data_IF_326383453914
#
_entry.id   IF_326383453914
#
_cell.length_a   1.000
_cell.length_b   1.000
_cell.length_c   1.000
_cell.angle_alpha   90.00
_cell.angle_beta   90.00
_cell.angle_gamma   90.00
#
_symmetry.space_group_name_H-M   'P 1'
#
loop_
_entity.id
_entity.type
_entity.pdbx_description
1 polymer ?
#
# COMPACT_ATOMS: atom_id res chain seq x y z
N UNK A 1 -3.81 -8.99 20.36
CA UNK A 1 -5.16 -8.36 19.93
C UNK A 1 -6.08 -9.15 20.39
N UNK A 2 -6.19 -10.11 21.49
CA UNK A 2 -7.31 -11.04 21.91
C UNK A 2 -8.87 -10.78 22.63
N UNK A 3 -8.97 -9.17 22.69
CA UNK A 3 -10.33 -8.73 22.72
C UNK A 3 -11.04 -7.62 22.37
N UNK A 4 -10.71 -7.13 21.42
CA UNK A 4 -11.03 -6.40 20.18
C UNK A 4 -12.11 -6.65 19.40
N UNK A 5 -11.59 -8.00 18.80
CA UNK A 5 -13.31 -8.72 18.35
C UNK A 5 -14.62 -8.50 19.47
N UNK A 6 -14.50 -9.36 20.50
CA UNK A 6 -15.42 -9.86 21.33
C UNK A 6 -15.64 -8.03 21.80
N UNK A 7 -15.52 -7.30 21.88
CA UNK A 7 -15.53 -5.67 22.29
C UNK A 7 -16.77 -5.31 21.07
N UNK A 8 -16.20 -5.70 20.11
CA UNK A 8 -16.68 -4.96 18.62
C UNK A 8 -18.28 -5.60 18.19
N UNK A 9 -17.70 -6.90 18.78
CA UNK A 9 -18.97 -7.93 18.52
C UNK A 9 -20.11 -7.50 20.14
N UNK A 10 -19.46 -7.21 20.93
CA UNK A 10 -20.55 -6.29 22.03
C UNK A 10 -21.64 -5.29 21.67
N UNK A 11 -20.97 -4.39 20.34
CA UNK A 11 -21.48 -3.43 19.77
C UNK A 11 -22.97 -4.03 19.16
N UNK A 12 -23.91 -2.70 19.48
CA UNK A 12 -25.61 -2.78 18.90
C UNK A 12 -25.41 -2.19 17.29
N UNK A 13 -24.74 -1.16 16.60
CA UNK A 13 -24.73 -0.79 15.74
C UNK A 13 -23.29 -0.58 15.11
N UNK A 14 -23.65 -0.45 13.78
CA UNK A 14 -21.95 -0.70 13.11
C UNK A 14 -21.44 0.96 13.26
N UNK A 15 -21.87 1.57 13.57
CA UNK A 15 -21.37 3.35 13.30
C UNK A 15 -21.02 3.35 14.83
N UNK A 16 -21.51 2.39 15.85
CA UNK A 16 -20.63 2.49 16.88
C UNK A 16 -19.31 1.61 16.99
N UNK A 17 -19.17 0.47 16.35
CA UNK A 17 -17.98 -0.26 15.81
C UNK A 17 -17.50 0.57 14.93
N UNK A 18 -17.63 1.37 14.12
CA UNK A 18 -16.59 2.40 13.38
C UNK A 18 -16.28 3.17 14.33
N UNK A 19 -16.47 4.10 15.64
CA UNK A 19 -16.11 5.03 16.55
C UNK A 19 -15.32 4.32 17.42
N UNK A 20 -15.21 2.45 17.52
CA UNK A 20 -14.20 2.60 18.10
C UNK A 20 -13.32 2.29 17.13
N UNK A 21 -12.81 1.60 16.11
CA UNK A 21 -11.97 1.31 15.13
C UNK A 21 -11.68 2.55 14.47
N UNK A 22 -12.30 3.64 14.65
CA UNK A 22 -11.09 5.04 14.02
C UNK A 22 -10.67 5.55 15.19
N UNK A 23 -10.67 4.95 16.39
CA UNK A 23 -9.42 5.18 17.09
C UNK A 23 -8.19 4.66 16.63
N UNK A 24 -7.63 3.69 15.77
CA UNK A 24 -6.68 2.65 15.58
C UNK A 24 -6.29 3.62 14.28
N UNK A 25 -7.18 4.50 13.75
CA UNK A 25 -6.46 5.39 12.37
C UNK A 25 -5.63 6.24 12.76
N UNK A 26 -5.69 6.95 13.65
CA UNK A 26 -4.78 7.92 14.19
C UNK A 26 -3.29 7.51 15.03
N UNK A 27 -3.39 6.17 15.19
CA UNK A 27 -1.93 5.71 15.42
C UNK A 27 -0.91 5.45 14.03
N UNK A 28 -0.35 6.80 13.95
CA UNK A 28 0.97 5.93 12.88
C UNK A 28 1.63 4.83 13.23
N UNK A 29 1.42 4.42 12.82
CA UNK A 29 2.81 2.80 13.04
C UNK A 29 4.17 3.63 12.01
N UNK A 30 5.05 3.89 12.90
CA UNK A 30 6.31 3.80 12.35
C UNK A 30 7.17 2.92 11.94
N UNK A 31 6.28 1.84 10.50
CA UNK A 31 6.47 0.88 10.45
C UNK A 31 6.09 1.02 8.73
N UNK A 32 6.43 -0.05 8.38
CA UNK A 32 5.77 -0.34 6.62
C UNK A 32 5.20 -1.50 6.34
N UNK A 33 4.23 -1.72 5.69
CA UNK A 33 3.49 -3.23 4.91
C UNK A 33 4.34 -3.07 3.54
N UNK A 34 4.90 -4.55 3.19
CA UNK A 34 5.06 -5.16 2.14
C UNK A 34 4.23 -6.20 2.19
N UNK A 35 3.21 -5.86 0.82
CA UNK A 35 2.20 -7.09 0.27
C UNK A 35 2.68 -7.93 -1.18
N UNK A 36 2.95 -9.02 -1.10
CA UNK A 36 3.52 -9.45 -2.33
C UNK A 36 1.56 -9.40 -2.74
N UNK A 37 1.41 -9.05 -4.28
CA UNK A 37 0.19 -10.02 -4.05
C UNK A 37 0.41 -10.94 -5.16
N UNK A 38 1.04 -11.32 -5.60
CA UNK A 38 1.19 -12.83 -6.73
C UNK A 38 2.49 -12.79 -7.48
N UNK A 39 2.07 -13.30 -9.16
CA UNK A 39 2.26 -13.53 -10.22
C UNK A 39 1.38 -13.53 -11.19
N UNK A 40 1.29 -12.66 -11.64
CA UNK A 40 -0.08 -12.65 -13.03
C UNK A 40 0.84 -13.19 -14.50
N UNK A 41 -0.15 -14.13 -14.89
CA UNK A 41 0.51 -14.96 -15.97
C UNK A 41 -0.67 -14.34 -17.22
N UNK A 42 -0.19 -13.16 -18.29
CA UNK A 42 -0.88 -13.41 -19.10
C UNK A 42 -0.76 -13.89 -20.32
N UNK A 43 0.08 -15.03 -20.36
CA UNK A 43 0.41 -15.98 -21.19
C UNK A 43 1.07 -15.31 -22.81
N UNK A 44 0.95 -15.16 -23.71
CA UNK A 44 1.41 -14.19 -25.04
C UNK A 44 1.27 -12.91 -24.94
N UNK A 45 0.20 -12.54 -24.13
CA UNK A 45 0.00 -11.04 -24.05
C UNK A 45 0.67 -10.05 -23.27
N UNK A 46 1.62 -11.12 -21.80
CA UNK A 46 2.23 -10.00 -21.15
C UNK A 46 3.14 -9.02 -21.91
N UNK A 47 3.59 -10.02 -22.93
CA UNK A 47 4.86 -8.81 -23.78
C UNK A 47 4.04 -7.39 -24.16
N UNK A 48 2.79 -7.06 -23.79
CA UNK A 48 1.96 -5.70 -23.88
C UNK A 48 1.98 -5.03 -22.72
N UNK A 49 2.06 -6.04 -21.80
CA UNK A 49 1.79 -5.18 -20.61
C UNK A 49 3.26 -3.88 -19.76
N UNK A 50 3.16 -3.09 -20.22
CA UNK A 50 4.16 -1.90 -19.54
C UNK A 50 3.50 -2.14 -18.17
N UNK A 51 3.44 -2.17 -17.77
CA UNK A 51 3.05 -1.33 -15.88
C UNK A 51 1.70 -2.13 -15.23
N UNK A 52 1.93 -2.49 -13.94
CA UNK A 52 0.74 -3.21 -13.15
C UNK A 52 0.62 -2.26 -11.93
N UNK A 53 -0.37 -1.55 -11.36
CA UNK A 53 -0.61 -0.79 -10.29
C UNK A 53 -1.71 -1.27 -9.70
N UNK A 54 -1.75 -1.10 -8.42
CA UNK A 54 -2.38 -1.54 -7.43
C UNK A 54 -2.76 -0.09 -6.40
N UNK A 55 -3.72 0.04 -7.09
CA UNK A 55 -4.09 1.17 -5.58
C UNK A 55 -5.12 1.16 -4.75
N UNK A 56 -4.86 0.92 -3.18
CA UNK A 56 -5.88 0.61 -1.72
C UNK A 56 -5.30 1.47 -1.00
N UNK A 57 -7.00 1.95 -0.66
CA UNK A 57 -6.73 1.99 0.90
C UNK A 57 -6.42 1.46 1.57
N UNK A 58 -6.77 2.11 3.21
CA UNK A 58 -6.51 1.52 4.73
C UNK A 58 -5.59 1.14 5.15
N UNK A 59 -4.38 1.54 4.82
CA UNK A 59 -3.04 1.67 5.24
C UNK A 59 -2.51 3.31 5.44
N UNK A 60 -2.15 3.85 6.56
CA UNK A 60 -1.48 4.90 6.86
C UNK A 60 0.23 4.67 6.97
N UNK A 61 0.50 5.77 6.98
CA UNK A 61 2.24 5.47 6.71
C UNK A 61 2.53 4.94 5.29
N UNK A 62 3.72 4.33 5.42
CA UNK A 62 4.24 3.73 4.11
C UNK A 62 3.53 2.25 3.72
N UNK A 63 3.12 1.80 2.71
CA UNK A 63 2.73 0.72 1.72
C UNK A 63 3.88 0.40 0.70
N UNK A 64 4.37 -0.73 0.43
CA UNK A 64 4.45 -1.48 -0.99
C UNK A 64 3.93 -2.12 -1.24
N UNK A 65 3.02 -2.52 -2.48
CA UNK A 65 2.55 -3.62 -3.00
C UNK A 65 3.37 -3.82 -4.02
N UNK A 66 3.96 -5.19 -4.67
CA UNK A 66 4.67 -6.04 -5.27
C UNK A 66 3.40 -7.10 -5.99
N UNK A 67 4.12 -7.02 -7.04
CA UNK A 67 3.56 -7.84 -8.05
C UNK A 67 4.51 -8.35 -9.08
N UNK A 68 4.46 -9.62 -9.77
CA UNK A 68 5.67 -10.02 -11.15
C UNK A 68 4.49 -10.21 -11.75
N UNK A 69 4.97 -9.96 -13.23
CA UNK A 69 4.75 -10.33 -14.85
C UNK A 69 5.67 -10.49 -15.64
N UNK A 70 6.09 -11.87 -15.98
CA UNK A 70 6.90 -11.64 -16.77
C UNK A 70 8.44 -12.07 -16.05
N UNK A 71 9.36 -10.69 -16.60
CA UNK A 71 10.69 -10.99 -15.98
C UNK A 71 10.81 -9.91 -15.26
N UNK A 72 9.47 -9.16 -14.77
CA UNK A 72 9.31 -7.70 -14.08
C UNK A 72 8.80 -8.15 -12.68
N UNK A 73 9.39 -7.18 -11.97
CA UNK A 73 8.59 -6.90 -10.59
C UNK A 73 8.18 -5.66 -10.82
N UNK A 74 7.11 -5.89 -9.92
CA UNK A 74 6.30 -4.02 -10.15
C UNK A 74 5.59 -3.49 -8.62
N UNK A 75 6.63 -2.73 -8.36
CA UNK A 75 6.06 -2.26 -6.79
C UNK A 75 5.59 -0.66 -6.91
N UNK A 76 4.47 -0.73 -6.44
CA UNK A 76 4.07 0.37 -5.82
C UNK A 76 3.99 1.29 -4.85
N UNK A 77 5.09 1.79 -4.49
CA UNK A 77 5.14 3.14 -2.76
C UNK A 77 3.84 3.62 -3.20
N UNK A 78 3.13 3.69 -2.06
CA UNK A 78 2.22 4.25 -1.55
C UNK A 78 2.04 4.72 -0.33
N UNK A 79 2.22 6.02 0.01
CA UNK A 79 2.53 7.05 1.03
C UNK A 79 1.55 8.19 1.00
N UNK A 80 1.33 8.33 2.21
CA UNK A 80 0.40 9.51 2.49
C UNK A 80 1.16 11.11 3.29
N UNK A 81 1.99 10.59 3.22
CA UNK A 81 3.10 11.72 3.78
C UNK A 81 4.01 12.32 2.29
N UNK A 82 4.34 13.69 2.37
CA UNK A 82 4.93 14.08 1.26
C UNK A 82 6.15 13.91 0.48
N UNK A 83 7.07 13.25 1.85
CA UNK A 83 8.58 12.84 1.17
C UNK A 83 9.02 11.99 0.88
N UNK A 84 9.49 12.17 -0.34
CA UNK A 84 9.59 10.51 -1.32
C UNK A 84 11.13 10.16 -0.95
N UNK A 85 11.84 10.04 0.43
CA UNK A 85 13.14 9.49 1.06
C UNK A 85 13.21 8.34 0.98
N UNK A 86 11.97 7.34 0.89
CA UNK A 86 12.36 5.61 0.81
C UNK A 86 12.48 5.59 -0.34
N UNK A 87 11.67 6.24 -1.18
CA UNK A 87 11.85 5.50 -2.76
C UNK A 87 12.76 5.88 -3.19
N UNK A 88 13.21 7.04 -3.18
CA UNK A 88 15.34 7.77 -3.35
C UNK A 88 15.99 6.38 -2.58
N UNK A 89 15.60 6.22 -1.81
CA UNK A 89 16.56 5.19 -0.75
C UNK A 89 16.39 4.11 -1.47
N UNK A 90 15.16 3.59 -1.67
CA UNK A 90 15.35 2.34 -2.30
C UNK A 90 16.21 2.13 -3.79
N UNK A 91 15.73 3.34 -4.98
CA UNK A 91 16.74 3.54 -5.76
C UNK A 91 18.08 3.18 -6.06
N UNK A 92 18.70 4.34 -5.14
CA UNK A 92 20.23 4.02 -4.65
C UNK A 92 20.32 2.58 -4.34
N UNK A 93 19.93 2.01 -3.37
CA UNK A 93 20.02 0.54 -3.24
C UNK A 93 20.19 -0.36 -4.41
N UNK A 94 19.28 -0.28 -5.70
CA UNK A 94 18.92 -0.50 -6.49
C UNK A 94 20.30 -0.41 -7.55
N UNK A 95 20.97 0.69 -7.69
CA UNK A 95 21.84 0.80 -8.43
C UNK A 95 22.90 0.31 -7.83
N UNK A 96 23.00 0.50 -6.20
CA UNK A 96 24.44 -0.34 -6.04
C UNK A 96 24.48 -2.08 -6.15
N UNK A 97 23.35 -2.16 -5.86
CA UNK A 97 23.03 -4.23 -6.64
C UNK A 97 23.69 -4.11 -8.15
N UNK A 98 23.68 -3.30 -8.94
CA UNK A 98 23.61 -3.11 -10.23
C UNK A 98 21.85 -3.81 -10.89
N UNK A 99 21.31 -3.44 -10.09
CA UNK A 99 19.76 -3.91 -10.39
C UNK A 99 19.28 -3.27 -11.34
N UNK A 100 18.75 -3.49 -12.60
CA UNK A 100 18.26 -2.41 -13.77
C UNK A 100 16.71 -2.02 -12.94
N UNK A 101 16.07 -0.99 -13.07
CA UNK A 101 15.06 -0.39 -12.61
C UNK A 101 14.69 0.70 -13.51
N UNK A 102 12.92 1.03 -13.41
CA UNK A 102 12.42 2.40 -14.48
C UNK A 102 11.54 2.50 -12.70
N UNK A 103 11.87 3.72 -12.46
CA UNK A 103 11.08 4.61 -11.70
C UNK A 103 10.14 5.78 -11.84
N UNK A 104 8.96 5.35 -12.10
CA UNK A 104 7.71 6.71 -12.56
C UNK A 104 7.80 7.92 -10.94
N UNK A 105 7.53 9.20 -11.85
CA UNK A 105 7.06 10.21 -10.40
C UNK A 105 6.28 9.96 -9.59
N UNK A 106 6.27 11.00 -9.07
CA UNK A 106 4.93 10.55 -7.38
C UNK A 106 3.44 10.96 -8.51
N UNK A 107 2.58 10.08 -8.45
CA UNK A 107 1.32 9.84 -9.32
C UNK A 107 0.26 10.00 -7.71
N UNK A 108 -0.51 11.32 -8.08
CA UNK A 108 -1.67 11.53 -7.25
C UNK A 108 -2.53 10.29 -7.18
N UNK A 109 -3.77 9.68 -6.22
CA UNK A 109 -4.51 9.06 -6.24
C UNK A 109 -5.36 8.99 -5.36
N UNK A 110 -6.61 8.67 -5.51
CA UNK A 110 -8.11 8.59 -4.24
C UNK A 110 -8.59 7.23 -4.17
N UNK A 111 -8.54 6.48 -3.65
CA UNK A 111 -9.62 5.32 -3.45
C UNK A 111 -10.88 5.65 -2.91
N UNK A 112 -12.01 4.86 -3.24
CA UNK A 112 -13.17 5.30 -2.50
C UNK A 112 -13.29 5.35 -1.20
N UNK A 113 -12.66 4.75 -0.20
CA UNK A 113 -12.56 4.64 1.10
C UNK A 113 -11.73 6.14 1.68
N UNK A 114 -11.11 6.67 0.69
CA UNK A 114 -10.22 7.56 0.96
C UNK A 114 -10.61 8.63 1.93
N UNK A 115 -12.32 9.06 1.80
CA UNK A 115 -13.08 10.38 2.39
C UNK A 115 -13.64 9.65 3.87
N UNK A 116 -13.39 8.75 4.12
CA UNK A 116 -13.67 7.65 4.99
C UNK A 116 -12.72 7.90 6.30
N UNK A 117 -11.47 7.35 5.67
CA UNK A 117 -9.75 7.66 6.66
C UNK A 117 -9.76 8.93 7.40
N UNK A 118 -9.53 9.55 8.18
CA UNK A 118 -9.05 10.48 8.85
C UNK A 118 -7.34 10.63 8.86
N UNK A 119 -7.17 11.60 7.42
CA UNK A 119 -5.80 11.74 7.39
C UNK A 119 -5.67 12.97 8.02
N UNK A 120 -4.75 12.93 9.40
CA UNK A 120 -3.99 13.87 10.04
C UNK A 120 -3.01 14.44 10.29
#
# INVERSE_FOLDING_TARGET
>A
MIGLSDKLDSLGSYEEKQKIMSFFEGMSLNTYIVSYLGKFNFGENAQYISDIHFYNSGTTGLGINMSCCGNFFFLDFKQNFPSDKYVKAFCVELEKLGIEYTASGKIPFITPGDSIIARK
#
